data_IF_386230056992
#
_entry.id   IF_386230056992
#
_cell.length_a   1.000
_cell.length_b   1.000
_cell.length_c   1.000
_cell.angle_alpha   90.00
_cell.angle_beta   90.00
_cell.angle_gamma   90.00
#
_symmetry.space_group_name_H-M   'P 1'
#
loop_
_entity.id
_entity.type
_entity.pdbx_description
1 polymer ?
#
# COMPACT_ATOMS: atom_id res chain seq x y z
N UNK A 1 -12.17 -12.00 -0.90
CA UNK A 1 -12.01 -10.75 -1.17
C UNK A 1 -13.07 -10.12 -2.07
N UNK A 2 -13.94 -9.15 -1.63
CA UNK A 2 -15.08 -8.89 -2.62
C UNK A 2 -14.72 -7.64 -3.03
N UNK A 3 -14.19 -7.42 -4.01
CA UNK A 3 -13.74 -5.63 -4.63
C UNK A 3 -15.36 -5.02 -4.35
N UNK A 4 -15.16 -4.18 -4.10
CA UNK A 4 -15.96 -2.46 -4.18
C UNK A 4 -16.35 -2.25 -5.75
N UNK A 5 -17.54 -2.14 -6.13
CA UNK A 5 -17.55 -1.63 -7.42
C UNK A 5 -18.74 -0.34 -7.63
N UNK A 6 -17.95 0.78 -8.15
CA UNK A 6 -18.47 1.69 -7.89
C UNK A 6 -19.23 2.24 -9.50
N UNK A 7 -20.32 2.41 -9.57
CA UNK A 7 -20.81 2.31 -11.14
C UNK A 7 -21.75 4.19 -11.09
N UNK A 8 -20.93 4.84 -11.92
CA UNK A 8 -21.60 6.02 -12.24
C UNK A 8 -22.38 5.99 -13.34
N UNK A 9 -23.59 6.55 -13.54
CA UNK A 9 -24.09 6.36 -14.79
C UNK A 9 -24.35 7.97 -15.00
N UNK A 10 -23.86 8.31 -16.19
CA UNK A 10 -24.07 9.90 -16.62
C UNK A 10 -25.22 10.07 -17.27
N UNK A 11 -25.33 11.54 -17.36
CA UNK A 11 -26.71 11.17 -18.12
C UNK A 11 -26.81 11.53 -19.52
N UNK A 12 -25.85 11.42 -20.12
CA UNK A 12 -25.59 10.84 -21.73
C UNK A 12 -24.99 9.63 -22.38
N UNK A 13 -25.40 8.62 -21.28
CA UNK A 13 -25.33 7.42 -21.23
C UNK A 13 -23.91 6.80 -20.85
N UNK A 14 -22.85 7.44 -20.46
CA UNK A 14 -21.84 6.82 -20.50
C UNK A 14 -21.89 6.19 -19.09
N UNK A 15 -21.08 5.50 -18.47
CA UNK A 15 -20.79 4.73 -17.34
C UNK A 15 -19.58 4.30 -17.06
N UNK A 16 -19.26 4.66 -16.00
CA UNK A 16 -17.87 5.28 -15.34
C UNK A 16 -17.97 3.72 -14.22
N UNK A 17 -17.26 3.01 -14.05
CA UNK A 17 -16.84 1.73 -13.20
C UNK A 17 -15.94 1.77 -12.93
N UNK A 18 -15.59 2.49 -11.59
CA UNK A 18 -14.52 2.66 -10.59
C UNK A 18 -14.91 1.19 -9.65
N UNK A 19 -13.39 0.01 -9.73
CA UNK A 19 -12.74 -0.67 -9.20
C UNK A 19 -11.77 -0.47 -8.85
N UNK A 20 -12.00 -0.51 -7.12
CA UNK A 20 -10.43 -0.51 -6.90
C UNK A 20 -10.52 -1.51 -5.59
N UNK A 21 -9.40 -2.18 -5.57
CA UNK A 21 -8.66 -2.81 -4.30
C UNK A 21 -9.26 -2.01 -2.77
N UNK A 22 -9.10 -1.78 -1.70
CA UNK A 22 -8.88 -0.83 -0.49
C UNK A 22 -6.69 -0.79 -0.44
N UNK A 23 -6.74 -1.61 -0.48
CA UNK A 23 -5.26 -1.09 -1.08
C UNK A 23 -4.41 -0.55 -2.65
N UNK A 24 -5.85 -0.52 -3.65
CA UNK A 24 -5.56 0.46 -4.41
C UNK A 24 -6.23 1.42 -3.89
N UNK A 25 -7.11 1.80 -3.12
CA UNK A 25 -7.50 2.80 -2.59
C UNK A 25 -6.55 4.03 -1.37
N UNK A 26 -5.94 2.66 -0.77
CA UNK A 26 -5.11 3.62 0.50
C UNK A 26 -4.27 3.84 -0.36
N UNK A 27 -3.31 3.86 -1.59
CA UNK A 27 -2.48 3.98 -2.59
C UNK A 27 -2.89 4.90 -3.20
N UNK A 28 -4.27 5.20 -3.55
CA UNK A 28 -4.75 6.38 -4.32
C UNK A 28 -4.91 7.37 -3.19
N UNK A 29 -5.42 6.94 -1.83
CA UNK A 29 -5.21 8.49 -0.49
C UNK A 29 -3.68 8.70 -0.56
N UNK A 30 -3.26 7.78 -0.43
CA UNK A 30 -1.88 8.19 -0.13
C UNK A 30 -0.86 9.17 -1.00
N UNK A 31 -1.08 9.13 -2.35
CA UNK A 31 -0.95 9.86 -3.36
C UNK A 31 -1.44 11.00 -3.09
N UNK A 32 -2.73 10.96 -2.88
CA UNK A 32 -3.96 12.13 -2.79
C UNK A 32 -3.19 13.27 -1.98
N UNK A 33 -3.14 12.71 -0.85
CA UNK A 33 -2.63 13.77 0.30
C UNK A 33 -1.44 14.09 0.08
N UNK A 34 -0.23 13.17 -0.06
CA UNK A 34 1.28 13.55 -0.75
C UNK A 34 1.09 15.29 -1.58
N UNK A 35 0.35 14.82 -2.77
CA UNK A 35 -0.07 15.80 -3.67
C UNK A 35 -0.45 17.12 -3.03
N UNK A 36 -1.61 17.00 -2.21
CA UNK A 36 -1.68 18.11 -1.35
C UNK A 36 -1.28 19.06 -0.15
N UNK A 37 -0.37 18.03 -0.11
CA UNK A 37 1.26 18.79 0.77
C UNK A 37 1.63 19.65 -0.06
N UNK A 38 2.33 19.24 -1.27
CA UNK A 38 2.97 19.84 -2.35
C UNK A 38 2.40 21.15 -2.80
N UNK A 39 1.01 20.87 -2.98
CA UNK A 39 0.46 22.16 -3.27
C UNK A 39 0.02 23.20 -2.25
N UNK A 40 0.05 22.94 -0.94
CA UNK A 40 0.02 23.65 0.02
C UNK A 40 1.10 24.27 0.59
N UNK A 41 2.01 23.77 0.61
CA UNK A 41 3.91 24.12 0.13
C UNK A 41 3.92 25.46 -0.81
N UNK A 42 3.55 25.10 -2.14
CA UNK A 42 3.73 25.81 -3.70
C UNK A 42 2.95 27.32 -2.55
N UNK A 43 1.94 27.20 -2.21
CA UNK A 43 0.85 28.58 -1.70
C UNK A 43 2.37 29.55 -0.73
N UNK A 44 3.42 29.35 -0.42
CA UNK A 44 4.11 30.06 0.47
C UNK A 44 3.76 31.11 1.58
N UNK A 45 2.55 30.24 2.09
CA UNK A 45 2.16 30.97 3.38
C UNK A 45 2.02 30.04 4.78
N UNK A 46 2.07 30.80 5.74
CA UNK A 46 1.85 30.30 7.26
C UNK A 46 0.79 29.71 7.05
N UNK A 47 -0.18 29.30 6.81
CA UNK A 47 -1.58 28.78 6.48
C UNK A 47 -1.79 28.02 4.89
N UNK A 48 -0.54 27.86 4.30
CA UNK A 48 0.03 26.70 3.44
C UNK A 48 0.47 25.99 4.00
N UNK A 49 1.64 26.48 4.95
CA UNK A 49 3.05 25.52 5.73
C UNK A 49 1.79 24.53 6.86
N UNK A 50 0.53 24.99 7.51
CA UNK A 50 -0.09 24.37 8.66
C UNK A 50 -1.17 23.43 7.75
N UNK A 51 -1.33 23.24 6.62
CA UNK A 51 -2.35 22.37 6.08
C UNK A 51 -0.90 21.21 5.17
N UNK A 52 0.09 22.04 4.74
CA UNK A 52 0.44 21.25 4.14
C UNK A 52 1.57 19.88 5.00
N UNK A 53 1.78 20.74 6.13
CA UNK A 53 1.95 19.54 7.41
C UNK A 53 0.91 18.41 7.79
N UNK A 54 -0.39 19.21 7.40
CA UNK A 54 -1.68 17.98 7.81
C UNK A 54 -1.21 16.71 6.96
N UNK A 55 -1.44 17.25 5.40
CA UNK A 55 -1.72 16.36 4.27
C UNK A 55 -0.44 15.26 4.72
N UNK A 56 1.20 15.94 5.14
CA UNK A 56 2.14 14.85 5.20
C UNK A 56 1.89 13.77 6.13
N UNK A 57 1.33 14.20 7.40
CA UNK A 57 1.09 13.15 8.67
C UNK A 57 0.02 12.51 7.96
N UNK A 58 -1.32 12.62 7.14
CA UNK A 58 -2.08 12.01 7.06
C UNK A 58 -1.60 10.63 5.64
N UNK A 59 -0.49 11.31 4.68
CA UNK A 59 0.04 10.60 3.30
C UNK A 59 0.91 9.41 4.43
N UNK A 60 1.64 10.07 5.03
CA UNK A 60 2.85 9.23 6.29
C UNK A 60 1.95 8.01 6.93
N UNK A 61 0.51 8.38 7.50
CA UNK A 61 -0.22 7.43 8.01
C UNK A 61 -0.98 6.30 7.40
N UNK A 62 -1.48 6.60 5.65
CA UNK A 62 -1.85 6.11 4.67
C UNK A 62 -0.71 5.14 4.44
N UNK A 63 0.42 5.80 3.98
CA UNK A 63 1.48 4.82 3.36
C UNK A 63 1.75 3.63 4.41
N UNK A 64 1.66 3.74 5.93
CA UNK A 64 2.20 2.93 6.87
C UNK A 64 0.59 2.02 6.58
N UNK A 65 -0.38 2.22 7.03
CA UNK A 65 -1.46 1.39 6.87
C UNK A 65 -2.12 0.69 5.56
N UNK A 66 -1.30 1.00 4.13
CA UNK A 66 -1.07 0.78 3.11
C UNK A 66 -0.41 -0.30 3.01
N UNK A 67 0.74 -0.28 3.24
CA UNK A 67 2.18 -1.34 3.77
C UNK A 67 1.48 -2.33 4.44
N UNK A 68 1.23 -2.19 5.86
CA UNK A 68 0.50 -2.88 6.73
C UNK A 68 -0.26 -4.45 6.27
N UNK A 69 -0.95 -3.38 5.26
CA UNK A 69 -2.33 -4.64 4.43
C UNK A 69 -2.10 -5.16 3.41
N UNK A 70 -0.59 -4.98 3.20
CA UNK A 70 -0.39 -5.81 2.15
C UNK A 70 0.47 -6.65 2.82
N UNK A 71 1.81 -6.52 3.45
CA UNK A 71 2.21 -7.78 4.42
C UNK A 71 1.68 -8.29 4.82
N UNK A 72 0.11 -7.95 5.52
CA UNK A 72 -0.60 -9.23 6.31
C UNK A 72 -1.39 -9.74 5.43
N UNK A 73 -1.32 -9.82 3.74
CA UNK A 73 -2.25 -10.32 3.31
C UNK A 73 -1.09 -11.56 2.38
N UNK A 74 0.42 -11.23 2.55
CA UNK A 74 1.05 -11.76 1.67
C UNK A 74 1.64 -13.04 2.73
N UNK A 75 1.69 -12.77 4.12
CA UNK A 75 1.75 -13.45 5.10
C UNK A 75 0.88 -14.80 5.32
N UNK A 76 -0.77 -14.72 4.88
CA UNK A 76 -1.86 -15.30 5.19
C UNK A 76 -1.46 -15.96 3.48
N UNK A 77 -1.10 -15.83 2.20
CA UNK A 77 -1.03 -16.14 1.26
C UNK A 77 0.48 -16.96 1.08
N UNK A 78 1.10 -16.68 1.87
CA UNK A 78 2.52 -18.05 2.42
C UNK A 78 2.32 -18.92 3.24
N UNK A 79 1.28 -18.40 4.30
CA UNK A 79 0.67 -19.46 4.78
C UNK A 79 0.60 -20.57 4.63
N UNK A 80 -0.84 -19.91 3.49
CA UNK A 80 -1.77 -21.07 2.32
C UNK A 80 -1.04 -22.05 1.62
N UNK A 81 0.21 -21.55 1.11
CA UNK A 81 1.23 -21.84 0.14
C UNK A 81 1.94 -23.03 0.95
N UNK A 82 2.35 -22.79 2.33
CA UNK A 82 2.85 -24.27 3.27
C UNK A 82 2.16 -24.67 3.42
N UNK A 83 0.50 -24.84 3.49
CA UNK A 83 -0.29 -25.90 4.24
C UNK A 83 -0.86 -25.04 5.58
N UNK A 84 0.22 -23.94 6.46
CA UNK A 84 0.03 -23.68 7.90
C UNK A 84 -0.64 -22.86 7.92
N UNK A 85 -1.05 -22.62 9.46
CA UNK A 85 -1.93 -21.20 9.76
C UNK A 85 -1.19 -19.89 9.82
N UNK A 86 -1.40 -18.79 9.85
CA UNK A 86 -0.51 -17.53 9.17
C UNK A 86 -0.33 -17.16 10.62
N UNK A 87 1.11 -16.77 10.95
CA UNK A 87 1.85 -16.35 12.20
C UNK A 87 1.24 -15.35 12.94
N UNK A 88 0.73 -15.07 13.59
CA UNK A 88 0.29 -13.30 14.80
C UNK A 88 1.22 -12.74 15.17
N UNK A 89 2.04 -12.16 14.03
CA UNK A 89 2.71 -10.93 14.14
C UNK A 89 2.04 -9.72 14.28
N UNK A 90 2.40 -9.01 15.44
CA UNK A 90 1.19 -7.81 16.00
C UNK A 90 2.05 -6.31 14.83
N UNK A 91 3.51 -6.74 15.20
CA UNK A 91 4.51 -5.33 14.31
C UNK A 91 4.55 -5.43 13.41
N UNK A 92 4.34 -4.41 12.45
CA UNK A 92 5.12 -4.06 10.91
C UNK A 92 6.15 -4.80 10.72
N UNK A 93 6.99 -3.96 11.55
CA UNK A 93 8.67 -4.40 11.70
C UNK A 93 8.75 -5.88 11.48
N UNK A 94 8.07 -6.73 12.54
CA UNK A 94 8.42 -8.06 12.52
C UNK A 94 7.63 -9.10 11.69
N UNK A 95 6.13 -8.33 10.76
CA UNK A 95 5.66 -8.66 9.74
C UNK A 95 6.79 -8.40 8.62
N UNK A 96 7.95 -7.78 8.59
CA UNK A 96 8.29 -6.86 6.91
C UNK A 96 9.50 -7.95 7.41
N UNK A 97 10.08 -8.11 8.47
CA UNK A 97 11.35 -8.81 8.82
C UNK A 97 10.97 -10.19 8.65
N UNK A 98 9.92 -11.26 9.12
CA UNK A 98 9.25 -12.51 8.78
C UNK A 98 9.49 -12.59 7.23
N UNK A 99 8.89 -11.91 6.46
CA UNK A 99 8.86 -12.03 5.10
C UNK A 99 9.70 -11.97 4.40
N UNK A 100 10.51 -10.95 4.35
CA UNK A 100 11.87 -10.90 4.10
C UNK A 100 12.66 -12.39 4.37
N UNK A 101 12.77 -13.00 5.82
CA UNK A 101 13.33 -14.04 5.83
C UNK A 101 12.94 -14.99 5.10
N UNK A 102 11.49 -15.21 4.90
CA UNK A 102 10.56 -16.03 3.90
C UNK A 102 11.02 -16.39 2.35
N UNK A 103 11.39 -15.09 2.38
CA UNK A 103 11.63 -14.50 0.64
C UNK A 103 13.02 -14.94 0.37
N UNK A 104 13.76 -14.99 1.17
CA UNK A 104 15.04 -15.53 0.84
C UNK A 104 15.42 -17.04 1.19
N UNK A 105 14.24 -17.75 1.52
CA UNK A 105 14.35 -19.29 1.67
C UNK A 105 13.76 -19.82 0.50
N UNK A 106 14.15 -21.54 0.66
CA UNK A 106 13.36 -22.01 -0.67
C UNK A 106 12.08 -22.56 -0.40
N UNK A 107 10.83 -22.39 -0.86
CA UNK A 107 10.93 -22.50 -2.78
C UNK A 107 11.51 -21.37 -3.11
N UNK A 108 11.35 -19.94 -2.80
CA UNK A 108 11.74 -18.79 -3.15
C UNK A 108 13.36 -18.38 -3.81
N UNK A 109 13.54 -17.30 -4.25
CA UNK A 109 14.38 -16.87 -4.77
C UNK A 109 16.24 -17.49 -3.95
N UNK A 110 15.88 -16.68 -3.29
CA UNK A 110 17.14 -17.45 -1.80
C UNK A 110 18.12 -15.78 -1.91
N UNK A 111 17.46 -14.66 -2.62
CA UNK A 111 18.21 -13.41 -2.88
C UNK A 111 18.26 -12.81 -1.71
N UNK A 112 19.54 -11.99 -0.72
CA UNK A 112 19.84 -11.54 -0.08
C UNK A 112 19.00 -10.19 -0.09
N UNK A 113 18.27 -9.90 0.69
CA UNK A 113 17.52 -8.03 0.98
C UNK A 113 17.89 -7.69 2.31
N UNK A 114 18.53 -6.42 2.07
CA UNK A 114 18.39 -5.74 3.73
C UNK A 114 17.23 -4.90 4.06
N UNK A 115 16.13 -5.07 4.61
CA UNK A 115 15.47 -4.12 4.92
C UNK A 115 15.54 -3.51 5.97
N UNK A 116 17.01 -3.18 6.69
CA UNK A 116 17.17 -2.43 7.78
C UNK A 116 16.49 -0.98 7.80
N UNK A 117 16.92 -0.26 6.67
CA UNK A 117 15.94 1.27 6.75
C UNK A 117 14.38 1.67 6.82
N UNK A 118 14.16 0.34 6.06
CA UNK A 118 12.16 0.35 6.06
C UNK A 118 11.81 -0.10 7.22
N UNK A 119 12.90 -1.48 7.99
CA UNK A 119 12.62 -1.75 9.50
C UNK A 119 12.63 -0.92 10.61
N UNK A 120 13.46 0.31 10.04
CA UNK A 120 13.70 1.52 11.33
C UNK A 120 12.23 2.25 11.21
N UNK A 121 11.77 2.65 9.47
CA UNK A 121 10.85 4.12 10.01
C UNK A 121 8.92 2.97 10.42
N UNK A 122 9.56 1.69 10.40
CA UNK A 122 7.91 0.77 10.66
C UNK A 122 8.17 0.93 12.39
N UNK A 123 9.16 0.47 12.59
CA UNK A 123 9.61 0.81 14.01
C UNK A 123 8.92 1.83 14.94
N UNK A 124 9.59 3.11 14.42
CA UNK A 124 9.42 4.08 14.53
C UNK A 124 8.29 4.32 15.04
N UNK A 125 7.16 4.03 13.64
CA UNK A 125 5.72 4.25 13.65
C UNK A 125 5.21 3.27 14.72
N UNK A 126 5.07 2.44 14.76
CA UNK A 126 4.91 1.26 16.09
C UNK A 126 4.97 1.71 16.98
N UNK A 127 5.91 2.51 17.77
CA UNK A 127 6.29 3.20 19.15
C UNK A 127 5.36 4.45 19.16
N UNK A 128 4.77 4.83 18.40
CA UNK A 128 3.72 5.69 18.00
C UNK A 128 4.76 6.95 18.57
N UNK A 129 6.13 7.06 17.90
CA UNK A 129 7.18 8.00 18.25
C UNK A 129 6.56 10.00 17.02
N UNK A 130 5.93 9.87 18.18
CA UNK A 130 5.18 11.56 17.68
C UNK A 130 6.06 12.48 16.90
N UNK A 131 7.75 12.28 17.37
CA UNK A 131 8.42 12.85 16.27
C UNK A 131 9.00 12.98 14.74
N UNK A 132 7.84 11.58 14.60
CA UNK A 132 8.17 11.06 13.19
C UNK A 132 6.87 11.73 12.99
N UNK A 133 6.14 11.88 13.76
CA UNK A 133 4.75 12.73 12.79
C UNK A 133 5.04 14.25 12.87
N UNK A 134 5.68 14.43 13.79
CA UNK A 134 5.72 16.00 13.88
C UNK A 134 6.66 16.45 12.47
N UNK A 135 7.62 15.85 12.50
CA UNK A 135 9.22 16.07 11.30
C UNK A 135 8.62 15.74 10.20
N UNK A 136 8.00 14.87 9.90
CA UNK A 136 7.48 14.48 8.61
C UNK A 136 7.03 15.31 7.62
N UNK A 137 8.08 15.47 6.97
CA UNK A 137 8.06 16.54 5.47
C UNK A 137 7.82 15.67 4.06
N UNK A 138 8.06 16.25 2.39
CA UNK A 138 7.98 15.81 1.33
C UNK A 138 9.35 14.85 1.22
N UNK A 139 10.53 15.26 1.75
CA UNK A 139 11.58 14.59 1.58
C UNK A 139 11.85 13.33 2.61
N UNK A 140 11.42 13.36 3.38
CA UNK A 140 11.00 12.02 4.56
C UNK A 140 10.23 11.24 4.10
N UNK A 141 8.84 11.91 3.79
CA UNK A 141 8.31 10.76 3.05
C UNK A 141 8.21 10.34 1.67
N UNK A 142 9.01 10.97 0.65
CA UNK A 142 10.01 10.32 -0.14
C UNK A 142 10.79 9.37 0.08
N UNK A 143 11.11 9.39 0.80
CA UNK A 143 12.47 8.26 1.43
C UNK A 143 11.72 7.03 1.77
N UNK A 144 10.76 7.35 2.84
CA UNK A 144 9.99 6.43 3.42
C UNK A 144 8.88 5.10 2.12
N UNK A 145 8.66 6.31 1.15
CA UNK A 145 8.29 5.49 0.09
C UNK A 145 9.02 4.80 -0.44
N UNK A 146 10.14 5.12 -0.94
CA UNK A 146 11.45 4.58 -1.80
C UNK A 146 11.48 3.11 -1.10
N UNK A 147 11.77 3.03 0.10
CA UNK A 147 12.53 1.88 0.99
C UNK A 147 11.18 1.16 0.74
N UNK A 148 9.64 1.64 0.93
CA UNK A 148 8.70 0.79 1.11
C UNK A 148 8.05 0.07 -0.42
N UNK A 149 8.60 0.76 -1.36
CA UNK A 149 8.65 0.29 -2.71
C UNK A 149 9.40 -0.45 -3.26
N UNK A 150 10.38 -0.52 -2.86
CA UNK A 150 12.02 -1.64 -2.99
C UNK A 150 11.34 -2.72 -2.42
N UNK A 151 11.25 -2.48 -0.74
CA UNK A 151 10.80 -4.01 -0.29
C UNK A 151 10.13 -4.61 -0.88
N UNK A 152 8.62 -3.95 -1.38
CA UNK A 152 7.26 -4.81 -1.41
C UNK A 152 8.06 -5.00 -2.97
N UNK A 153 8.71 -4.39 -3.64
CA UNK A 153 9.48 -5.29 -5.56
C UNK A 153 9.84 -5.98 -4.98
N UNK A 154 10.86 -6.15 -4.39
CA UNK A 154 11.31 -7.43 -3.90
C UNK A 154 11.08 -8.50 -3.32
N UNK A 155 9.52 -8.54 -2.74
CA UNK A 155 9.20 -9.77 -1.83
C UNK A 155 8.14 -10.06 -3.11
N UNK A 156 7.55 -9.23 -4.13
CA UNK A 156 7.26 -9.48 -5.77
C UNK A 156 7.50 -10.45 -6.38
N UNK A 157 8.92 -9.83 -6.59
CA UNK A 157 10.05 -10.99 -7.52
C UNK A 157 10.05 -12.45 -6.84
N UNK A 158 10.81 -12.48 -5.70
CA UNK A 158 10.70 -13.47 -4.58
C UNK A 158 9.60 -14.31 -4.66
N UNK A 159 8.56 -14.19 -4.53
CA UNK A 159 7.40 -14.61 -4.10
C UNK A 159 6.62 -14.96 -5.19
N UNK A 160 6.19 -14.09 -6.38
CA UNK A 160 5.16 -13.36 -7.30
C UNK A 160 3.85 -13.44 -6.38
N UNK A 161 3.98 -12.84 -5.38
CA UNK A 161 2.87 -12.07 -4.52
C UNK A 161 2.82 -10.96 -5.42
N UNK A 162 1.34 -10.09 -5.12
CA UNK A 162 1.03 -8.81 -6.36
C UNK A 162 0.53 -8.15 -4.97
N UNK A 163 1.00 -6.67 -4.86
CA UNK A 163 0.43 -5.89 -3.53
C UNK A 163 -0.90 -5.07 -3.98
N UNK A 164 -1.15 -5.58 -5.41
CA UNK A 164 -2.75 -5.07 -5.64
C UNK A 164 -2.88 -6.66 -6.33
N UNK A 165 -4.26 -6.82 -6.02
CA UNK A 165 -4.51 -8.30 -6.26
C UNK A 165 -5.44 -8.22 -7.17
N UNK A 166 -4.95 -9.40 -8.36
CA UNK A 166 -5.70 -9.15 -9.39
C UNK A 166 -7.06 -9.56 -9.20
N UNK A 167 -8.25 -8.99 -10.28
CA UNK A 167 -9.43 -9.21 -10.31
C UNK A 167 -9.95 -10.98 -9.73
N UNK A 168 -10.91 -11.01 -8.97
CA UNK A 168 -11.51 -12.38 -9.30
C UNK A 168 -12.16 -12.77 -10.61
N UNK A 169 -12.17 -13.87 -10.89
CA UNK A 169 -12.77 -14.23 -12.26
C UNK A 169 -14.53 -13.99 -12.24
N UNK A 170 -14.49 -13.97 -11.21
CA UNK A 170 -16.83 -13.96 -10.88
C UNK A 170 -16.43 -12.33 -11.46
N UNK A 171 -15.60 -11.89 -11.18
CA UNK A 171 -16.02 -9.48 -11.52
C UNK A 171 -15.43 -9.34 -12.88
N UNK A 172 -14.52 -10.15 -13.54
CA UNK A 172 -13.78 -10.57 -14.72
C UNK A 172 -15.13 -10.78 -15.66
N UNK A 173 -15.81 -11.74 -15.43
CA UNK A 173 -17.12 -12.47 -16.14
C UNK A 173 -18.05 -11.24 -16.39
N UNK A 174 -18.26 -10.47 -14.79
CA UNK A 174 -19.36 -9.81 -15.07
C UNK A 174 -18.92 -8.28 -16.00
N UNK A 175 -17.39 -8.32 -15.74
CA UNK A 175 -16.82 -6.74 -16.99
C UNK A 175 -17.26 -7.24 -18.59
N UNK A 176 -16.72 -8.57 -18.84
CA UNK A 176 -17.14 -8.98 -20.22
C UNK A 176 -18.54 -8.79 -20.17
N UNK A 177 -19.57 -9.46 -19.61
CA UNK A 177 -20.39 -9.59 -19.52
C UNK A 177 -21.70 -7.81 -19.94
N UNK A 178 -20.37 -6.38 -19.10
CA UNK A 178 -21.30 -5.60 -19.59
C UNK A 178 -20.58 -5.20 -20.80
N UNK A 179 -19.61 -5.19 -21.03
CA UNK A 179 -18.83 -4.81 -22.55
C UNK A 179 -19.60 -5.42 -23.45
N UNK A 180 -19.99 -6.38 -23.98
CA UNK A 180 -21.02 -7.58 -24.54
C UNK A 180 -22.47 -6.52 -24.95
N UNK A 181 -22.68 -5.74 -24.02
CA UNK A 181 -23.99 -5.03 -24.14
C UNK A 181 -23.50 -3.68 -25.06
N UNK A 182 -22.01 -3.47 -25.59
CA UNK A 182 -21.45 -2.43 -26.13
C UNK A 182 -21.46 -2.90 -27.97
N UNK A 183 -21.99 -3.96 -27.68
CA UNK A 183 -21.80 -4.15 -28.95
C UNK A 183 -23.39 -4.24 -29.72
#
# INVERSE_FOLDING_TARGET
MKAKINVTVFQNGDVDILQASVYEELWKDYKAFKGRARRHHEKDSAKGEFFARRYERAALLTLFAFLEGVVDRWLKEAAAAAGAEPIGLTALSDKCRYLTQLACLPPFRGVAYDAARLLTFTGRYEQADLALLEHVDGSLLQAIEDEADEYMTFIERATGFTRFPHLNAGTAAIMETIGSWRQ
#
